data_IF_204106329805
#
_entry.id   IF_204106329805
#
_cell.length_a   1.000
_cell.length_b   1.000
_cell.length_c   1.000
_cell.angle_alpha   90.00
_cell.angle_beta   90.00
_cell.angle_gamma   90.00
#
_symmetry.space_group_name_H-M   'P 1'
#
loop_
_entity.id
_entity.type
_entity.pdbx_description
1 polymer ?
#
# COMPACT_ATOMS: atom_id res chain seq x y z
N UNK A 1 21.42 -16.82 -1.52
CA UNK A 1 22.29 -15.47 -1.72
C UNK A 1 21.87 -14.73 -1.74
N UNK A 2 20.52 -14.07 -2.01
CA UNK A 2 20.09 -12.76 -2.24
C UNK A 2 19.64 -12.46 -0.98
N UNK A 3 19.08 -13.65 -0.08
CA UNK A 3 18.41 -12.72 1.65
C UNK A 3 19.46 -11.76 2.30
N UNK A 4 20.79 -12.08 2.31
CA UNK A 4 21.52 -11.60 3.08
C UNK A 4 22.06 -10.25 2.86
N UNK A 5 21.77 -8.82 1.47
CA UNK A 5 21.82 -8.35 1.19
C UNK A 5 20.50 -7.33 1.52
N UNK A 6 19.61 -7.66 2.19
CA UNK A 6 18.36 -6.77 1.85
C UNK A 6 18.42 -6.77 3.68
N UNK A 7 19.01 -7.67 4.81
CA UNK A 7 19.03 -7.54 5.63
C UNK A 7 20.16 -6.84 6.53
N UNK A 8 21.48 -6.70 5.60
CA UNK A 8 22.47 -5.57 6.39
C UNK A 8 21.61 -4.50 6.03
N UNK A 9 21.61 -3.66 4.94
CA UNK A 9 20.49 -2.92 4.61
C UNK A 9 19.72 -2.37 5.35
N UNK A 10 18.46 -3.26 6.07
CA UNK A 10 17.49 -2.72 6.93
C UNK A 10 18.46 -2.70 8.64
N UNK A 11 19.53 -3.19 8.45
CA UNK A 11 20.47 -3.16 9.91
C UNK A 11 20.88 -1.69 9.96
N UNK A 12 21.69 -1.55 8.61
CA UNK A 12 22.06 -0.07 8.28
C UNK A 12 21.29 1.26 9.05
N UNK A 13 20.11 0.96 9.14
CA UNK A 13 18.95 2.09 9.49
C UNK A 13 19.03 2.17 10.84
N UNK A 14 18.97 0.81 11.28
CA UNK A 14 18.58 1.02 12.52
C UNK A 14 19.26 1.09 14.11
N UNK A 15 20.45 1.98 14.09
CA UNK A 15 20.74 2.34 15.01
C UNK A 15 21.63 3.91 14.56
N UNK A 16 20.40 4.60 14.42
CA UNK A 16 21.21 6.59 14.11
C UNK A 16 20.32 6.97 15.58
N UNK A 17 20.52 7.01 16.69
CA UNK A 17 19.83 7.47 17.69
C UNK A 17 19.40 8.88 17.52
N UNK A 18 19.12 9.53 16.55
CA UNK A 18 18.76 10.89 15.93
C UNK A 18 17.61 11.68 17.38
N UNK A 19 17.07 10.97 18.20
CA UNK A 19 15.98 11.13 19.20
C UNK A 19 17.48 11.63 20.32
N UNK A 20 18.95 11.44 20.85
CA UNK A 20 19.43 11.67 21.42
C UNK A 20 20.49 12.97 20.95
N UNK A 21 20.58 13.14 19.65
CA UNK A 21 21.02 13.73 18.82
C UNK A 21 20.56 15.91 19.49
N UNK A 22 21.38 16.33 19.43
CA UNK A 22 20.97 18.05 20.00
C UNK A 22 21.01 18.65 18.61
N UNK A 23 19.77 19.70 18.83
CA UNK A 23 19.26 20.12 17.34
C UNK A 23 20.48 20.73 16.37
N UNK A 24 21.38 21.49 17.03
CA UNK A 24 22.18 22.36 16.81
C UNK A 24 23.32 20.87 15.89
N UNK A 25 23.83 19.68 15.95
CA UNK A 25 24.10 19.24 15.30
C UNK A 25 22.87 18.29 14.26
N UNK A 26 21.17 17.53 14.54
CA UNK A 26 20.32 17.58 14.06
C UNK A 26 20.65 18.11 12.74
N UNK A 27 20.55 19.56 12.72
CA UNK A 27 20.01 20.84 11.95
C UNK A 27 21.52 20.84 10.98
N UNK A 28 22.53 20.56 11.15
CA UNK A 28 23.72 19.91 10.34
C UNK A 28 24.04 18.65 9.39
N UNK A 29 23.47 18.51 10.33
CA UNK A 29 23.30 16.78 9.68
C UNK A 29 22.26 16.49 8.40
N UNK A 30 21.04 17.41 8.69
CA UNK A 30 19.82 17.14 7.59
C UNK A 30 20.22 18.31 6.60
N UNK A 31 21.05 19.62 6.96
CA UNK A 31 21.33 20.28 6.23
C UNK A 31 20.01 21.37 6.18
N UNK A 32 19.35 21.67 6.96
CA UNK A 32 17.83 22.19 7.20
C UNK A 32 18.38 23.05 8.72
N UNK A 33 17.27 24.31 8.78
CA UNK A 33 17.64 25.38 9.70
C UNK A 33 16.32 25.65 10.54
N UNK A 34 16.37 26.64 11.20
CA UNK A 34 15.29 27.22 11.94
C UNK A 34 14.45 27.90 11.25
N UNK A 35 14.39 28.33 9.71
CA UNK A 35 13.81 28.24 8.90
C UNK A 35 13.09 27.40 7.55
N UNK A 36 13.48 25.98 8.25
CA UNK A 36 12.84 25.15 7.07
C UNK A 36 14.03 24.44 6.04
N UNK A 37 13.38 23.93 5.32
CA UNK A 37 14.23 23.72 4.20
C UNK A 37 13.85 24.58 3.04
N UNK A 38 14.60 24.73 2.20
CA UNK A 38 14.47 25.81 0.70
C UNK A 38 13.40 24.62 0.09
N UNK A 39 12.94 25.35 -0.90
CA UNK A 39 11.43 25.28 -1.82
C UNK A 39 12.63 24.11 -2.74
N UNK A 40 13.82 24.79 -3.23
CA UNK A 40 14.35 24.16 -4.25
C UNK A 40 14.80 22.55 -3.81
N UNK A 41 15.53 22.89 -2.54
CA UNK A 41 16.22 21.82 -1.96
C UNK A 41 15.55 20.41 -1.73
N UNK A 42 13.83 20.65 -1.21
CA UNK A 42 12.63 19.94 -1.11
C UNK A 42 12.09 19.57 -2.42
N UNK A 43 12.54 19.72 -3.29
CA UNK A 43 12.20 19.77 -4.86
C UNK A 43 13.40 18.42 -5.26
N UNK A 44 14.43 18.83 -4.64
CA UNK A 44 15.51 17.85 -5.48
C UNK A 44 16.32 16.40 -4.10
N UNK A 45 15.45 16.58 -3.03
CA UNK A 45 15.49 15.45 -2.15
C UNK A 45 13.89 14.48 -2.37
N UNK A 46 13.33 15.51 -3.08
CA UNK A 46 11.89 14.45 -3.42
C UNK A 46 12.36 13.37 -4.50
N UNK A 47 12.82 14.19 -5.73
CA UNK A 47 13.43 13.76 -6.90
C UNK A 47 14.27 12.33 -6.20
N UNK A 48 15.32 12.32 -5.31
CA UNK A 48 16.23 11.47 -4.44
C UNK A 48 15.74 10.56 -3.74
N UNK A 49 14.51 10.61 -2.48
CA UNK A 49 14.13 9.73 -2.03
C UNK A 49 12.96 9.27 -2.41
N UNK A 50 12.00 9.99 -3.10
CA UNK A 50 10.87 9.84 -3.61
C UNK A 50 9.76 10.32 -2.61
N UNK A 51 8.45 10.22 -3.17
CA UNK A 51 7.09 10.29 -2.61
C UNK A 51 7.02 9.46 -0.83
N UNK A 52 6.94 10.48 0.03
CA UNK A 52 6.88 9.77 1.42
C UNK A 52 5.37 8.97 1.24
N UNK A 53 5.33 7.61 0.75
CA UNK A 53 4.35 6.65 0.20
C UNK A 53 4.68 5.53 0.71
N UNK A 54 4.13 4.55 1.71
CA UNK A 54 4.22 3.42 1.77
C UNK A 54 3.89 2.71 0.05
N UNK A 55 4.53 1.45 -0.01
CA UNK A 55 4.77 1.12 -1.38
C UNK A 55 2.99 0.33 -0.88
N UNK A 56 2.50 0.48 -2.78
CA UNK A 56 1.01 0.01 -2.06
C UNK A 56 1.22 -1.70 -2.27
N UNK A 57 0.71 -2.39 -1.44
CA UNK A 57 0.69 -3.55 -1.13
C UNK A 57 0.58 -4.24 -2.89
N UNK A 58 1.47 -4.80 -3.06
CA UNK A 58 1.70 -6.12 -4.49
C UNK A 58 0.40 -6.53 -4.32
N UNK A 59 -0.56 -5.99 -5.95
CA UNK A 59 -1.60 -6.58 -6.36
C UNK A 59 -1.35 -7.75 -6.84
N UNK A 60 -2.41 -8.78 -6.37
CA UNK A 60 -2.81 -10.37 -7.02
C UNK A 60 -3.09 -9.68 -8.85
N UNK A 61 -2.65 -9.84 -9.76
CA UNK A 61 -3.06 -10.17 -10.89
C UNK A 61 -4.75 -10.71 -11.26
N UNK A 62 -5.48 -10.24 -11.52
CA UNK A 62 -6.90 -10.34 -12.01
C UNK A 62 -7.21 -11.61 -12.22
N UNK A 63 -6.07 -12.41 -12.78
CA UNK A 63 -6.40 -14.30 -13.27
C UNK A 63 -5.53 -14.58 -12.40
N UNK A 64 -4.86 -14.28 -11.58
CA UNK A 64 -4.46 -15.00 -9.93
C UNK A 64 -5.03 -14.94 -9.17
N UNK A 65 -5.86 -13.88 -8.89
CA UNK A 65 -7.17 -13.96 -8.40
C UNK A 65 -8.26 -14.73 -8.28
N UNK A 66 -8.57 -14.67 -9.52
CA UNK A 66 -9.57 -15.70 -9.82
C UNK A 66 -8.89 -17.20 -9.69
N UNK A 67 -8.02 -17.71 -10.16
CA UNK A 67 -7.25 -18.69 -9.67
C UNK A 67 -7.25 -19.19 -8.34
N UNK A 68 -6.80 -18.51 -7.45
CA UNK A 68 -7.35 -18.69 -5.98
C UNK A 68 -8.33 -18.68 -5.70
N UNK A 69 -9.82 -18.16 -6.35
CA UNK A 69 -10.79 -18.21 -6.10
C UNK A 69 -10.81 -19.95 -5.70
N UNK A 70 -10.34 -20.61 -6.89
CA UNK A 70 -10.63 -22.14 -7.07
C UNK A 70 -10.02 -22.78 -5.51
N UNK A 71 -9.20 -22.06 -5.15
CA UNK A 71 -8.77 -22.63 -3.34
C UNK A 71 -9.70 -22.23 -2.41
N UNK A 72 -11.01 -22.37 -2.84
CA UNK A 72 -12.01 -22.63 -1.87
C UNK A 72 -12.35 -24.23 -1.34
N UNK A 73 -12.82 -24.38 -0.28
CA UNK A 73 -13.31 -26.03 -0.03
C UNK A 73 -14.47 -26.38 -0.92
N UNK A 74 -15.29 -25.14 -1.24
CA UNK A 74 -16.54 -25.25 -1.21
C UNK A 74 -16.58 -25.72 -2.97
N UNK A 75 -15.74 -24.64 -3.67
CA UNK A 75 -15.56 -24.87 -4.79
C UNK A 75 -14.95 -26.47 -5.31
N UNK A 76 -13.95 -27.00 -4.75
CA UNK A 76 -13.97 -28.35 -4.63
C UNK A 76 -14.62 -29.52 -4.35
N UNK A 77 -15.49 -29.13 -3.71
CA UNK A 77 -17.04 -29.99 -3.23
C UNK A 77 -17.69 -30.01 -4.37
N UNK A 78 -17.93 -28.95 -5.16
CA UNK A 78 -18.66 -28.35 -6.74
C UNK A 78 -18.20 -29.43 -7.59
N UNK A 79 -17.26 -28.99 -7.63
CA UNK A 79 -16.38 -29.96 -8.82
C UNK A 79 -16.24 -30.89 -8.47
N UNK A 80 -15.95 -31.66 -7.66
CA UNK A 80 -16.62 -33.42 -6.99
C UNK A 80 -17.77 -33.86 -7.47
N UNK A 81 -18.61 -32.91 -7.11
CA UNK A 81 -20.19 -33.22 -6.91
C UNK A 81 -20.30 -33.03 -8.66
N UNK A 82 -19.42 -32.13 -9.16
CA UNK A 82 -20.16 -31.69 -10.95
C UNK A 82 -19.77 -33.46 -11.47
N UNK A 83 -18.59 -33.92 -11.12
CA UNK A 83 -17.58 -34.49 -11.59
C UNK A 83 -17.98 -36.06 -11.43
N UNK A 84 -18.85 -36.54 -10.21
CA UNK A 84 -19.88 -37.50 -10.28
C UNK A 84 -20.97 -37.78 -11.12
N UNK A 85 -21.67 -36.67 -10.88
CA UNK A 85 -22.90 -36.41 -11.38
C UNK A 85 -22.81 -36.58 -13.22
N UNK A 86 -21.89 -35.92 -13.28
CA UNK A 86 -21.11 -36.33 -14.97
C UNK A 86 -21.16 -37.69 -14.85
N UNK A 87 -20.33 -38.59 -14.41
CA UNK A 87 -20.28 -40.26 -14.96
C UNK A 87 -21.18 -40.85 -14.80
N UNK A 88 -22.26 -39.87 -13.80
CA UNK A 88 -23.61 -40.94 -13.66
C UNK A 88 -24.55 -40.64 -14.99
N UNK A 89 -24.23 -39.74 -16.02
CA UNK A 89 -24.54 -39.31 -17.08
C UNK A 89 -25.86 -38.54 -16.89
N UNK A 90 -25.59 -37.69 -15.86
CA UNK A 90 -26.90 -36.53 -15.51
C UNK A 90 -26.06 -35.21 -16.06
N UNK A 91 -26.39 -35.28 -17.38
CA UNK A 91 -25.71 -33.89 -17.96
C UNK A 91 -26.85 -32.40 -17.79
N UNK A 92 -27.70 -32.87 -17.31
CA UNK A 92 -28.81 -31.45 -17.08
C UNK A 92 -28.20 -31.32 -15.94
N UNK A 93 -28.27 -31.92 -14.60
CA UNK A 93 -27.57 -31.83 -13.20
C UNK A 93 -26.46 -30.84 -13.16
N UNK A 94 -25.41 -31.73 -13.92
CA UNK A 94 -24.22 -31.30 -14.29
C UNK A 94 -23.92 -29.73 -14.53
N UNK A 95 -24.92 -29.57 -15.86
CA UNK A 95 -25.10 -28.16 -15.92
C UNK A 95 -25.22 -26.92 -15.67
N UNK A 96 -26.60 -27.28 -14.15
CA UNK A 96 -27.16 -26.85 -13.76
C UNK A 96 -25.67 -26.06 -12.48
N UNK A 97 -24.82 -27.40 -11.64
CA UNK A 97 -23.93 -26.95 -10.81
C UNK A 97 -22.98 -26.37 -11.75
N UNK A 98 -22.55 -26.33 -13.28
CA UNK A 98 -21.61 -25.71 -13.83
C UNK A 98 -22.18 -24.04 -13.96
N UNK A 99 -23.44 -24.15 -14.26
CA UNK A 99 -23.70 -22.78 -14.31
C UNK A 99 -23.67 -21.86 -12.85
N UNK A 100 -24.03 -22.54 -11.82
CA UNK A 100 -23.90 -22.18 -10.45
C UNK A 100 -22.81 -21.58 -10.11
N UNK A 101 -21.24 -22.42 -10.29
CA UNK A 101 -20.40 -22.23 -9.83
C UNK A 101 -19.97 -21.05 -10.83
N UNK A 102 -20.04 -20.77 -12.63
CA UNK A 102 -20.07 -20.08 -13.13
C UNK A 102 -20.86 -18.30 -12.61
N UNK A 103 -21.62 -18.16 -12.30
CA UNK A 103 -21.79 -17.84 -11.58
C UNK A 103 -21.45 -16.67 -10.51
N UNK A 104 -21.59 -17.49 -9.53
CA UNK A 104 -20.80 -17.25 -8.30
C UNK A 104 -19.54 -16.55 -8.56
N UNK A 105 -18.60 -17.27 -9.50
CA UNK A 105 -17.29 -16.60 -9.82
C UNK A 105 -17.18 -15.32 -10.41
N UNK A 106 -18.46 -14.77 -11.28
CA UNK A 106 -18.40 -13.57 -11.81
C UNK A 106 -18.92 -12.33 -10.51
N UNK A 107 -19.96 -13.29 -10.01
CA UNK A 107 -20.49 -12.22 -8.36
C UNK A 107 -19.16 -11.58 -7.65
N UNK A 108 -18.48 -13.06 -7.14
CA UNK A 108 -17.23 -12.70 -6.53
C UNK A 108 -15.93 -11.86 -7.39
N UNK A 109 -16.11 -11.99 -8.69
CA UNK A 109 -14.95 -11.21 -8.95
C UNK A 109 -15.40 -9.22 -9.31
N UNK A 110 -16.95 -9.26 -9.28
CA UNK A 110 -17.46 -7.87 -9.19
C UNK A 110 -17.61 -7.21 -7.66
N UNK A 111 -17.87 -8.46 -6.81
CA UNK A 111 -17.53 -8.14 -5.66
C UNK A 111 -16.23 -7.48 -5.21
N UNK A 112 -14.99 -8.01 -5.30
CA UNK A 112 -13.66 -8.35 -4.66
C UNK A 112 -13.03 -6.54 -5.67
N UNK A 113 -14.13 -6.49 -6.70
CA UNK A 113 -13.68 -4.67 -7.32
C UNK A 113 -14.02 -3.75 -6.93
N UNK A 114 -15.78 -4.13 -6.65
CA UNK A 114 -15.93 -3.09 -5.69
C UNK A 114 -15.58 -3.08 -4.05
N UNK A 115 -15.11 -3.78 -3.29
CA UNK A 115 -14.45 -3.97 -2.25
C UNK A 115 -13.19 -3.36 -2.31
N UNK A 116 -12.26 -3.62 -3.50
CA UNK A 116 -10.74 -2.76 -3.61
C UNK A 116 -11.13 -1.41 -4.07
N UNK A 117 -12.10 -1.19 -4.69
CA UNK A 117 -12.76 0.55 -5.33
C UNK A 117 -13.02 1.19 -3.97
N UNK A 118 -13.77 0.71 -2.75
CA UNK A 118 -14.34 1.26 -1.78
C UNK A 118 -13.17 1.46 -0.78
N UNK A 119 -12.04 0.64 -0.79
CA UNK A 119 -10.60 0.80 -0.15
C UNK A 119 -9.85 2.06 -0.40
N UNK A 120 -9.49 2.07 -1.97
CA UNK A 120 -8.92 3.14 -2.90
C UNK A 120 -9.65 4.48 -1.87
N UNK A 121 -10.38 4.65 -2.34
CA UNK A 121 -11.73 5.37 -1.90
C UNK A 121 -11.39 6.20 -0.32
N UNK A 122 -11.73 5.18 0.22
CA UNK A 122 -10.79 5.19 1.92
C UNK A 122 -9.47 6.14 1.96
N UNK A 123 -8.63 5.41 1.57
CA UNK A 123 -7.01 5.89 1.34
C UNK A 123 -7.53 6.98 0.57
N UNK A 124 -7.75 7.69 -0.63
CA UNK A 124 -7.47 8.96 -0.67
C UNK A 124 -8.36 10.17 0.14
N UNK A 125 -9.46 9.86 0.92
CA UNK A 125 -9.94 10.64 1.75
C UNK A 125 -8.90 10.82 3.30
N UNK A 126 -8.71 9.68 3.40
CA UNK A 126 -7.01 9.74 4.60
C UNK A 126 -5.82 10.59 3.70
N UNK A 127 -5.84 10.87 2.74
CA UNK A 127 -4.46 11.91 2.11
C UNK A 127 -4.02 12.77 3.43
N UNK A 128 -3.44 12.63 4.23
CA UNK A 128 -2.75 13.37 5.08
C UNK A 128 -2.01 14.99 4.66
N UNK A 129 -2.34 15.65 4.97
CA UNK A 129 -1.67 17.05 5.07
C UNK A 129 -0.91 17.31 5.89
N UNK A 130 0.46 17.86 5.52
CA UNK A 130 1.36 18.09 6.39
C UNK A 130 1.49 19.80 6.66
N UNK A 131 1.91 20.73 7.40
CA UNK A 131 2.00 21.66 7.37
C UNK A 131 4.08 21.77 7.82
N UNK A 132 4.56 22.12 6.77
CA UNK A 132 5.85 22.34 7.10
C UNK A 132 6.05 23.69 7.17
N UNK A 133 7.22 24.20 7.43
CA UNK A 133 8.16 24.93 7.27
C UNK A 133 9.41 24.98 6.29
N UNK A 134 8.87 25.95 5.16
CA UNK A 134 9.75 25.96 3.39
C UNK A 134 10.19 27.35 3.34
N UNK A 135 11.32 27.89 3.11
CA UNK A 135 12.13 29.29 2.79
C UNK A 135 11.17 30.65 4.13
N UNK A 136 11.07 29.90 5.33
CA UNK A 136 10.50 30.69 6.61
C UNK A 136 9.50 30.77 6.39
N UNK A 137 8.31 30.33 5.30
CA UNK A 137 6.77 30.63 5.31
C UNK A 137 6.27 28.91 5.60
N UNK A 138 5.41 29.21 6.53
CA UNK A 138 4.38 28.21 6.61
C UNK A 138 3.32 27.56 5.45
N UNK A 139 3.38 26.57 4.88
CA UNK A 139 2.47 25.59 3.77
C UNK A 139 1.99 24.69 4.29
N UNK A 140 0.67 24.12 3.98
CA UNK A 140 0.18 22.94 3.79
C UNK A 140 0.22 22.33 2.35
N UNK A 141 1.21 21.36 2.56
CA UNK A 141 1.69 20.47 1.63
C UNK A 141 0.89 18.93 1.62
N UNK A 142 0.76 18.00 0.85
CA UNK A 142 0.83 16.67 0.94
C UNK A 142 1.65 15.83 1.55
N UNK A 143 1.21 15.36 2.88
CA UNK A 143 2.07 14.29 3.60
C UNK A 143 3.14 13.70 2.74
N UNK A 144 2.36 13.35 1.50
CA UNK A 144 3.12 11.93 0.39
C UNK A 144 4.62 12.91 -0.02
N UNK A 145 4.46 14.35 0.13
CA UNK A 145 5.86 15.17 -0.24
C UNK A 145 6.65 15.58 0.46
N UNK A 146 6.57 15.34 1.62
CA UNK A 146 7.28 15.11 2.65
C UNK A 146 8.45 14.58 2.83
N UNK A 147 9.84 15.26 3.15
CA UNK A 147 10.98 15.04 3.20
C UNK A 147 11.53 14.79 3.66
N UNK A 148 13.10 14.14 4.22
CA UNK A 148 14.04 14.10 5.51
C UNK A 148 14.19 15.13 5.11
N UNK A 149 14.46 15.96 6.60
CA UNK A 149 15.00 17.25 6.92
C UNK A 149 13.63 18.49 7.05
N UNK A 150 12.28 17.89 6.26
CA UNK A 150 11.63 19.07 6.50
C UNK A 150 10.73 19.35 8.42
N UNK A 151 10.62 20.60 8.42
CA UNK A 151 10.36 21.06 9.86
C UNK A 151 8.48 21.26 9.84
N UNK A 152 8.23 20.08 10.13
CA UNK A 152 6.78 20.02 10.51
C UNK A 152 6.09 20.73 11.52
N UNK A 153 5.17 21.42 11.96
CA UNK A 153 4.41 21.97 12.93
C UNK A 153 3.09 21.15 12.61
N UNK A 154 2.91 20.81 14.31
CA UNK A 154 1.94 19.64 14.59
C UNK A 154 0.80 20.70 15.73
N UNK A 155 -0.14 20.64 15.30
CA UNK A 155 -1.18 20.82 16.16
C UNK A 155 -2.42 19.96 16.79
N UNK A 156 -2.85 20.35 17.53
CA UNK A 156 -3.50 19.06 18.34
C UNK A 156 -4.91 19.05 17.20
N UNK A 157 -4.51 17.55 17.17
CA UNK A 157 -5.50 16.93 16.07
C UNK A 157 -5.35 16.66 14.95
N UNK A 158 -3.81 16.93 14.69
CA UNK A 158 -2.97 16.43 13.65
C UNK A 158 -2.70 15.41 13.64
N UNK A 159 -2.20 14.27 12.75
CA UNK A 159 -2.39 12.95 12.42
C UNK A 159 -1.13 12.74 11.55
#
# INVERSE_FOLDING_TARGET
>A
MIQQGDEAAAQAIQEQDWHTVNREDLERRLNTGRAGLAEAEAARRLAEHGFNRLAPPKRQGPLLRFALQFHNILLYVMLGAALITALLGHWIDTGVLLGAVLINAIIGFIQEGKAEAALDSIRSLLSAHATVLRDGVRREIDAAELVPGDVVLLASGDR
#
